data_IF_988981653998
#
_entry.id   IF_988981653998
#
_cell.length_a   1.000
_cell.length_b   1.000
_cell.length_c   1.000
_cell.angle_alpha   90.00
_cell.angle_beta   90.00
_cell.angle_gamma   90.00
#
_symmetry.space_group_name_H-M   'P 1'
#
loop_
_entity.id
_entity.type
_entity.pdbx_description
1 polymer ?
#
# COMPACT_ATOMS: atom_id res chain seq x y z
N UNK A 1 -48.06 43.72 -14.05
CA UNK A 1 -47.08 44.01 -12.86
C UNK A 1 -47.78 43.58 -11.73
N UNK A 2 -47.33 43.00 -10.78
CA UNK A 2 -45.42 42.40 -10.56
C UNK A 2 -45.65 40.59 -10.66
N UNK A 3 -44.41 40.52 -11.07
CA UNK A 3 -43.67 38.81 -10.21
C UNK A 3 -42.84 39.15 -9.16
N UNK A 4 -43.36 38.03 -8.42
CA UNK A 4 -42.15 37.20 -7.33
C UNK A 4 -41.65 36.11 -7.42
N UNK A 5 -40.61 35.74 -7.34
CA UNK A 5 -39.08 35.07 -7.89
C UNK A 5 -39.54 34.02 -6.70
N UNK A 6 -39.58 32.69 -6.64
CA UNK A 6 -39.12 32.24 -5.59
C UNK A 6 -37.38 31.44 -5.37
N UNK A 7 -37.66 31.93 -4.33
CA UNK A 7 -35.73 31.74 -3.58
C UNK A 7 -35.50 29.97 -3.60
N UNK A 8 -34.52 29.74 -4.48
CA UNK A 8 -34.01 28.67 -3.94
C UNK A 8 -32.65 28.67 -3.23
N UNK A 9 -32.83 27.92 -1.93
CA UNK A 9 -32.36 28.46 -1.00
C UNK A 9 -30.33 27.92 -1.30
N UNK A 10 -29.62 28.13 -0.31
CA UNK A 10 -28.15 28.20 -0.91
C UNK A 10 -27.54 26.35 -0.59
N UNK A 11 -28.16 25.85 0.18
CA UNK A 11 -28.05 24.05 0.29
C UNK A 11 -27.71 23.29 -0.69
N UNK A 12 -29.05 23.36 -2.10
CA UNK A 12 -28.85 22.76 -3.13
C UNK A 12 -27.41 23.11 -3.68
N UNK A 13 -27.40 24.43 -4.13
CA UNK A 13 -26.25 23.99 -5.19
C UNK A 13 -24.82 24.38 -4.56
N UNK A 14 -24.72 23.88 -2.87
CA UNK A 14 -23.37 23.50 -2.34
C UNK A 14 -23.27 21.83 -2.30
N UNK A 15 -24.49 21.34 -2.62
CA UNK A 15 -24.82 19.75 -3.04
C UNK A 15 -24.42 19.45 -4.43
N UNK A 16 -25.15 20.39 -5.52
CA UNK A 16 -24.18 20.32 -6.73
C UNK A 16 -23.01 20.08 -7.16
N UNK A 17 -22.35 21.17 -6.51
CA UNK A 17 -20.79 21.32 -6.60
C UNK A 17 -20.16 20.26 -6.15
N UNK A 18 -20.40 19.99 -4.90
CA UNK A 18 -19.96 18.39 -3.85
C UNK A 18 -19.81 17.11 -5.16
N UNK A 19 -21.02 16.62 -5.48
CA UNK A 19 -21.54 15.64 -6.81
C UNK A 19 -20.25 16.20 -7.71
N UNK A 20 -20.49 17.30 -8.14
CA UNK A 20 -19.32 17.57 -8.99
C UNK A 20 -18.24 17.22 -9.40
N UNK A 21 -17.83 17.99 -8.08
CA UNK A 21 -16.24 17.73 -7.41
C UNK A 21 -16.00 16.05 -7.25
N UNK A 22 -16.88 14.97 -6.95
CA UNK A 22 -16.14 13.87 -6.68
C UNK A 22 -16.85 13.25 -8.12
N UNK A 23 -17.37 13.77 -8.71
CA UNK A 23 -17.66 13.17 -9.94
C UNK A 23 -16.53 13.49 -10.95
N UNK A 24 -15.98 14.72 -10.98
CA UNK A 24 -14.51 15.00 -11.42
C UNK A 24 -13.30 14.14 -11.08
N UNK A 25 -13.35 13.70 -9.66
CA UNK A 25 -12.33 12.93 -9.14
C UNK A 25 -12.25 11.26 -9.13
N UNK A 26 -13.73 11.19 -9.75
CA UNK A 26 -13.93 9.59 -10.25
C UNK A 26 -13.20 9.51 -11.64
N UNK A 27 -13.55 10.56 -12.17
CA UNK A 27 -13.12 10.67 -13.46
C UNK A 27 -11.41 11.23 -13.87
N UNK A 28 -10.86 10.98 -12.67
CA UNK A 28 -9.08 11.57 -12.62
C UNK A 28 -8.95 10.13 -12.29
N UNK A 29 -9.27 9.33 -11.60
CA UNK A 29 -8.90 7.99 -11.11
C UNK A 29 -9.08 6.60 -11.47
N UNK A 30 -9.48 7.03 -13.04
CA UNK A 30 -9.88 5.60 -13.56
C UNK A 30 -8.67 6.03 -14.89
N UNK A 31 -7.74 6.14 -15.11
CA UNK A 31 -6.87 5.30 -15.80
C UNK A 31 -5.59 5.13 -15.38
N UNK A 32 -4.37 3.92 -15.58
CA UNK A 32 -3.11 3.75 -15.74
C UNK A 32 -2.97 3.62 -16.85
N UNK A 33 -2.77 4.85 -17.66
CA UNK A 33 -1.91 5.06 -18.87
C UNK A 33 -2.63 6.70 -19.93
N UNK A 34 -1.51 7.36 -20.47
CA UNK A 34 -2.03 8.64 -21.38
C UNK A 34 -2.01 7.70 -22.84
N UNK A 35 -3.34 7.46 -22.44
CA UNK A 35 -4.50 7.34 -23.82
C UNK A 35 -5.34 8.87 -24.02
N UNK A 36 -5.30 9.56 -25.38
CA UNK A 36 -6.16 10.43 -25.20
C UNK A 36 -7.37 10.09 -24.84
N UNK A 37 -8.80 10.50 -25.17
CA UNK A 37 -10.09 10.61 -24.61
C UNK A 37 -10.67 10.07 -26.38
N UNK A 38 -10.07 10.85 -26.98
CA UNK A 38 -10.05 10.12 -28.33
C UNK A 38 -10.24 8.24 -28.19
N UNK A 39 -9.40 7.71 -27.61
CA UNK A 39 -8.70 6.67 -28.21
C UNK A 39 -9.68 6.09 -27.20
N UNK A 40 -10.29 5.75 -26.16
CA UNK A 40 -11.39 5.79 -25.40
C UNK A 40 -12.64 5.45 -26.41
N UNK A 41 -12.89 6.76 -27.10
CA UNK A 41 -14.18 6.65 -27.96
C UNK A 41 -14.20 5.80 -29.04
N UNK A 42 -12.77 5.37 -30.05
CA UNK A 42 -12.63 4.61 -30.75
C UNK A 42 -12.69 3.18 -29.90
N UNK A 43 -12.46 2.91 -28.84
CA UNK A 43 -12.08 1.36 -28.27
C UNK A 43 -13.36 1.39 -28.19
N UNK A 44 -14.33 1.93 -28.28
CA UNK A 44 -15.60 1.89 -27.49
C UNK A 44 -16.68 2.18 -29.06
N UNK A 45 -16.35 2.48 -30.27
CA UNK A 45 -17.32 2.80 -30.99
C UNK A 45 -18.42 2.18 -31.71
N UNK A 46 -17.90 0.69 -31.67
CA UNK A 46 -19.18 -0.20 -32.58
C UNK A 46 -20.09 -0.34 -31.35
N UNK A 47 -19.92 -0.32 -29.83
CA UNK A 47 -20.92 -0.52 -28.80
C UNK A 47 -21.63 0.87 -29.02
N UNK A 48 -21.43 1.86 -28.87
CA UNK A 48 -22.23 3.39 -29.26
C UNK A 48 -22.80 3.45 -30.26
N UNK A 49 -22.25 2.95 -31.45
CA UNK A 49 -23.18 2.85 -32.91
C UNK A 49 -24.54 2.22 -32.30
N UNK A 50 -24.45 0.80 -31.41
CA UNK A 50 -25.26 0.24 -31.87
C UNK A 50 -26.27 0.53 -30.96
N UNK A 51 -25.93 1.09 -29.57
CA UNK A 51 -26.50 1.19 -28.48
C UNK A 51 -27.85 3.07 -28.64
N UNK A 52 -26.73 3.79 -29.54
CA UNK A 52 -27.41 4.94 -29.69
C UNK A 52 -28.26 5.16 -31.36
N UNK A 53 -27.79 4.07 -31.86
CA UNK A 53 -28.64 3.93 -33.62
C UNK A 53 -30.36 3.35 -33.14
N UNK A 54 -30.78 2.98 -31.55
CA UNK A 54 -32.32 2.89 -31.04
C UNK A 54 -32.93 4.22 -31.34
N UNK A 55 -32.19 5.39 -31.12
CA UNK A 55 -32.75 6.42 -31.30
C UNK A 55 -32.04 7.56 -31.75
N UNK A 56 -31.32 7.57 -33.03
CA UNK A 56 -30.48 8.97 -33.54
C UNK A 56 -30.68 10.41 -33.10
N UNK A 57 -31.91 10.26 -33.90
CA UNK A 57 -32.65 11.55 -33.71
C UNK A 57 -32.98 12.34 -32.58
N UNK A 58 -33.04 11.42 -30.99
CA UNK A 58 -32.88 11.68 -30.03
C UNK A 58 -31.42 12.38 -29.55
N UNK A 59 -30.31 11.81 -29.60
CA UNK A 59 -29.11 11.62 -29.02
C UNK A 59 -28.53 13.41 -30.34
N UNK A 60 -29.10 13.08 -31.42
CA UNK A 60 -28.64 14.17 -32.54
C UNK A 60 -29.14 15.48 -31.46
N UNK A 61 -30.31 15.72 -30.77
CA UNK A 61 -30.85 17.11 -30.64
C UNK A 61 -29.90 17.26 -29.25
N UNK A 62 -29.63 16.53 -28.30
CA UNK A 62 -28.92 16.55 -27.12
C UNK A 62 -27.99 17.00 -27.67
N UNK A 63 -26.65 16.30 -28.20
CA UNK A 63 -25.83 17.31 -29.12
C UNK A 63 -26.24 18.61 -30.07
N UNK A 64 -26.94 18.68 -30.41
CA UNK A 64 -26.96 20.02 -30.57
C UNK A 64 -26.99 21.02 -29.69
N UNK A 65 -28.44 20.80 -28.69
CA UNK A 65 -28.63 21.80 -27.57
C UNK A 65 -27.68 21.78 -26.83
N UNK A 66 -26.38 20.78 -26.18
CA UNK A 66 -25.31 21.29 -25.12
C UNK A 66 -24.35 20.99 -26.75
N UNK A 67 -24.25 22.15 -27.53
CA UNK A 67 -23.41 22.52 -28.46
C UNK A 67 -22.24 21.92 -28.59
N UNK A 68 -22.37 20.42 -28.79
CA UNK A 68 -21.28 19.68 -29.43
C UNK A 68 -21.54 19.79 -30.81
N UNK A 69 -22.33 20.03 -31.28
CA UNK A 69 -22.78 20.02 -33.23
C UNK A 69 -23.70 21.52 -33.06
N UNK A 70 -22.90 21.81 -34.24
CA UNK A 70 -24.39 23.52 -34.55
C UNK A 70 -24.84 22.84 -35.52
N UNK A 71 -25.92 24.01 -35.22
CA UNK A 71 -27.43 23.87 -35.76
C UNK A 71 -27.23 23.48 -37.64
N UNK A 72 -26.50 24.01 -38.36
CA UNK A 72 -25.68 23.82 -39.68
C UNK A 72 -25.61 22.03 -39.79
N UNK A 73 -24.56 21.65 -38.32
CA UNK A 73 -24.07 20.03 -38.72
C UNK A 73 -25.56 19.07 -38.61
N UNK A 74 -26.37 19.52 -37.38
CA UNK A 74 -27.21 19.23 -36.98
C UNK A 74 -28.23 18.83 -38.25
N UNK A 75 -28.81 19.89 -38.87
CA UNK A 75 -29.58 19.57 -40.25
C UNK A 75 -29.02 18.49 -41.40
N UNK A 76 -27.56 18.63 -41.31
CA UNK A 76 -26.68 17.14 -42.30
C UNK A 76 -26.67 16.05 -42.12
N UNK A 77 -26.64 16.36 -40.66
CA UNK A 77 -26.55 14.96 -40.34
C UNK A 77 -27.97 14.29 -40.07
N UNK A 78 -29.17 15.21 -40.12
CA UNK A 78 -30.74 14.98 -39.75
C UNK A 78 -31.32 14.41 -41.64
N UNK A 79 -30.46 14.08 -42.00
CA UNK A 79 -31.20 13.85 -43.70
C UNK A 79 -32.08 12.84 -43.84
N UNK A 80 -33.22 13.08 -44.47
CA UNK A 80 -34.33 11.85 -44.52
C UNK A 80 -33.64 10.48 -45.50
N UNK A 81 -32.17 10.37 -46.07
CA UNK A 81 -31.61 9.43 -46.59
C UNK A 81 -30.69 8.32 -45.52
N UNK A 82 -30.20 9.23 -44.64
CA UNK A 82 -29.41 8.49 -43.52
C UNK A 82 -30.62 7.38 -42.58
N UNK A 83 -30.07 6.02 -42.81
CA UNK A 83 -30.93 5.23 -41.17
C UNK A 83 -30.16 5.45 -40.34
N UNK A 84 -30.62 5.45 -39.20
CA UNK A 84 -30.40 5.76 -37.66
C UNK A 84 -28.96 5.57 -37.60
N UNK A 85 -28.08 4.23 -37.85
CA UNK A 85 -26.89 3.99 -37.80
C UNK A 85 -25.92 5.10 -38.44
N UNK A 86 -26.25 5.01 -39.69
CA UNK A 86 -25.91 6.38 -40.51
C UNK A 86 -25.25 7.85 -39.88
N UNK A 87 -26.44 8.23 -39.23
CA UNK A 87 -26.64 8.93 -38.50
C UNK A 87 -25.77 9.14 -37.19
N UNK A 88 -25.74 7.95 -36.32
CA UNK A 88 -24.78 7.60 -35.14
C UNK A 88 -23.11 7.82 -35.64
N UNK A 89 -22.95 7.36 -36.84
CA UNK A 89 -21.56 6.83 -37.13
C UNK A 89 -21.35 8.35 -37.94
N UNK A 90 -21.75 9.22 -38.57
CA UNK A 90 -21.44 10.04 -38.96
C UNK A 90 -21.39 11.15 -37.65
N UNK A 91 -22.24 11.60 -36.68
CA UNK A 91 -22.08 12.16 -35.50
C UNK A 91 -20.66 11.63 -34.52
N UNK A 92 -20.27 10.43 -34.90
CA UNK A 92 -19.51 10.31 -33.98
C UNK A 92 -18.13 10.44 -34.38
N UNK A 93 -17.80 10.32 -35.84
CA UNK A 93 -16.76 10.79 -36.53
C UNK A 93 -16.29 12.51 -36.63
N UNK A 94 -17.99 13.14 -36.61
CA UNK A 94 -17.96 14.26 -36.58
C UNK A 94 -17.12 14.77 -34.85
N UNK A 95 -17.73 13.95 -34.01
CA UNK A 95 -17.17 14.59 -33.23
C UNK A 95 -15.52 14.10 -32.73
N UNK A 96 -15.39 12.85 -32.54
CA UNK A 96 -13.98 12.75 -33.22
C UNK A 96 -12.64 14.14 -33.89
N UNK A 97 -12.96 14.24 -35.35
CA UNK A 97 -12.98 14.75 -36.04
C UNK A 97 -12.60 16.87 -35.18
N UNK A 98 -13.50 16.54 -34.11
CA UNK A 98 -13.32 18.16 -33.15
C UNK A 98 -12.43 18.28 -32.20
N UNK A 99 -11.35 17.29 -31.88
CA UNK A 99 -10.77 16.92 -31.02
C UNK A 99 -11.46 16.60 -29.39
N UNK A 100 -10.46 16.70 -28.90
CA UNK A 100 -10.30 16.04 -27.37
C UNK A 100 -11.29 15.93 -26.45
N UNK A 101 -11.40 18.05 -26.52
CA UNK A 101 -12.31 18.73 -25.72
C UNK A 101 -13.76 18.21 -26.25
N UNK A 102 -14.11 18.06 -27.67
CA UNK A 102 -15.29 17.83 -27.57
C UNK A 102 -15.96 16.99 -27.90
N UNK A 103 -14.38 15.49 -27.74
CA UNK A 103 -14.65 14.58 -26.94
C UNK A 103 -15.31 13.95 -25.98
N UNK A 104 -14.54 14.70 -24.89
CA UNK A 104 -14.78 15.06 -23.43
C UNK A 104 -16.27 15.41 -23.25
N UNK A 105 -16.94 16.32 -23.99
CA UNK A 105 -17.91 16.73 -23.42
C UNK A 105 -19.58 15.96 -24.40
N UNK A 106 -18.84 15.23 -25.40
CA UNK A 106 -19.54 13.98 -25.71
C UNK A 106 -20.03 12.91 -24.54
N UNK A 107 -18.08 12.40 -23.83
CA UNK A 107 -18.46 11.86 -22.93
C UNK A 107 -19.76 12.29 -21.98
N UNK A 108 -19.21 13.64 -21.75
CA UNK A 108 -19.63 13.37 -20.73
C UNK A 108 -21.24 13.73 -20.81
N UNK A 109 -21.96 14.25 -22.10
CA UNK A 109 -23.63 14.27 -22.59
C UNK A 109 -24.25 13.02 -22.48
N UNK A 110 -23.40 11.81 -22.28
CA UNK A 110 -23.65 10.23 -22.87
C UNK A 110 -24.03 10.09 -21.21
N UNK A 111 -23.38 10.63 -20.65
CA UNK A 111 -23.41 10.19 -18.62
C UNK A 111 -24.38 11.36 -18.03
N UNK A 112 -25.35 11.93 -18.95
CA UNK A 112 -26.74 12.78 -18.63
C UNK A 112 -27.90 11.66 -18.32
N UNK A 113 -28.37 11.82 -17.02
CA UNK A 113 -29.43 10.93 -16.96
C UNK A 113 -30.81 10.99 -17.67
N UNK A 114 -31.00 12.03 -18.89
CA UNK A 114 -32.22 12.01 -20.22
C UNK A 114 -31.27 10.87 -20.58
N UNK A 115 -30.27 11.17 -20.95
CA UNK A 115 -29.43 9.73 -21.81
C UNK A 115 -29.42 8.49 -21.36
N UNK A 116 -28.94 8.51 -20.40
CA UNK A 116 -28.94 7.17 -19.73
C UNK A 116 -30.53 6.01 -19.12
N UNK A 117 -31.52 7.16 -19.31
CA UNK A 117 -33.04 6.59 -19.12
C UNK A 117 -32.89 6.02 -20.40
N UNK A 118 -32.95 6.86 -21.75
CA UNK A 118 -33.51 6.10 -22.72
C UNK A 118 -32.30 5.27 -23.62
N UNK A 119 -31.42 5.17 -22.80
CA UNK A 119 -30.15 4.04 -23.39
C UNK A 119 -30.07 3.14 -22.45
N UNK A 120 -30.41 2.54 -21.92
CA UNK A 120 -30.11 1.73 -20.69
C UNK A 120 -28.81 1.17 -20.62
N UNK A 121 -28.30 0.58 -22.30
CA UNK A 121 -26.91 0.17 -22.62
C UNK A 121 -25.82 1.05 -22.11
N UNK A 122 -26.21 2.34 -22.35
CA UNK A 122 -25.16 3.53 -21.73
C UNK A 122 -24.80 3.49 -20.23
N UNK A 123 -26.01 2.81 -19.42
CA UNK A 123 -25.99 2.44 -17.92
C UNK A 123 -24.79 1.62 -17.32
N UNK A 124 -24.74 0.79 -18.17
CA UNK A 124 -23.92 -0.69 -18.17
C UNK A 124 -22.39 -0.39 -18.96
N UNK A 125 -22.10 0.88 -19.36
CA UNK A 125 -20.66 0.89 -20.19
C UNK A 125 -20.65 1.50 -19.60
N UNK A 126 -21.09 3.07 -19.05
CA UNK A 126 -20.55 4.00 -17.94
C UNK A 126 -20.52 3.62 -16.49
N UNK A 127 -21.15 2.13 -16.49
CA UNK A 127 -20.89 1.70 -15.10
C UNK A 127 -19.70 1.84 -14.14
N UNK A 128 -19.33 2.60 -13.17
CA UNK A 128 -18.03 2.42 -12.97
C UNK A 128 -17.51 0.93 -12.64
N UNK A 129 -16.43 0.29 -13.07
CA UNK A 129 -16.12 -1.13 -13.11
C UNK A 129 -16.33 -1.46 -11.38
N UNK A 130 -17.70 -2.35 -11.35
CA UNK A 130 -17.69 -2.75 -10.58
C UNK A 130 -16.65 -3.57 -10.14
N UNK A 131 -15.84 -3.32 -8.66
CA UNK A 131 -14.78 -3.85 -8.53
C UNK A 131 -15.15 -5.17 -8.67
N UNK A 132 -14.17 -6.25 -9.33
CA UNK A 132 -14.48 -7.65 -9.43
C UNK A 132 -14.42 -7.97 -8.16
N UNK A 133 -15.35 -9.42 -7.74
CA UNK A 133 -15.30 -9.68 -6.59
C UNK A 133 -14.11 -10.60 -6.20
N UNK A 134 -12.85 -9.99 -6.08
CA UNK A 134 -11.87 -10.02 -5.84
C UNK A 134 -12.11 -10.11 -4.34
N UNK A 135 -11.91 -11.21 -4.02
CA UNK A 135 -12.03 -11.05 -1.75
C UNK A 135 -10.83 -9.65 -1.67
N UNK A 136 -11.46 -8.86 -1.64
CA UNK A 136 -10.72 -7.91 -1.10
C UNK A 136 -9.40 -8.73 -0.23
N UNK A 137 -8.31 -8.58 0.21
CA UNK A 137 -7.16 -9.43 0.34
C UNK A 137 -7.53 -9.04 2.29
N UNK A 138 -8.25 -9.80 3.47
CA UNK A 138 -8.80 -9.03 4.17
C UNK A 138 -7.89 -8.65 5.15
N UNK A 139 -8.46 -8.22 6.36
CA UNK A 139 -7.00 -7.45 7.43
C UNK A 139 -6.99 -8.72 8.24
N UNK A 140 -5.92 -8.48 9.09
CA UNK A 140 -5.85 -9.08 10.03
C UNK A 140 -6.65 -8.63 11.63
N UNK A 141 -7.29 -9.29 12.38
CA UNK A 141 -7.60 -8.61 13.25
C UNK A 141 -6.33 -7.97 14.55
N UNK A 142 -6.53 -6.34 14.42
CA UNK A 142 -5.42 -6.13 15.31
C UNK A 142 -6.18 -5.07 16.39
N UNK A 143 -7.10 -5.09 16.94
CA UNK A 143 -7.76 -4.67 17.79
C UNK A 143 -7.74 -4.99 19.19
N UNK A 144 -7.11 -6.43 19.72
CA UNK A 144 -6.97 -7.07 21.40
C UNK A 144 -6.10 -5.52 21.91
N UNK A 145 -6.05 -5.63 23.40
CA UNK A 145 -5.37 -5.00 24.31
C UNK A 145 -5.34 -6.10 25.68
N UNK A 146 -3.68 -6.17 25.73
CA UNK A 146 -2.79 -5.82 24.85
C UNK A 146 -2.95 -6.59 23.67
N UNK A 147 -2.08 -5.85 22.10
CA UNK A 147 -2.33 -6.31 21.16
C UNK A 147 -1.45 -7.89 20.25
N UNK A 148 -1.14 -8.40 21.76
CA UNK A 148 0.18 -9.35 21.83
C UNK A 148 1.86 -9.28 22.71
N UNK A 149 2.40 -10.34 22.32
CA UNK A 149 3.55 -10.17 22.95
C UNK A 149 4.32 -9.39 22.46
N UNK A 150 5.67 -9.04 21.98
CA UNK A 150 6.61 -8.14 21.40
C UNK A 150 7.95 -8.71 22.42
N UNK A 151 8.84 -9.68 21.92
CA UNK A 151 9.92 -10.03 22.66
C UNK A 151 10.84 -9.61 21.93
N UNK A 152 11.82 -8.61 22.80
CA UNK A 152 13.22 -8.15 22.30
C UNK A 152 14.44 -9.23 22.45
N UNK A 153 14.95 -10.14 22.08
CA UNK A 153 16.59 -10.68 22.23
C UNK A 153 17.22 -9.66 21.65
N UNK A 154 18.13 -9.30 22.97
CA UNK A 154 19.07 -8.18 22.50
C UNK A 154 21.00 -8.45 23.13
N UNK A 155 21.49 -9.46 22.37
CA UNK A 155 22.75 -10.06 22.50
C UNK A 155 23.60 -8.45 21.92
N UNK A 156 24.46 -7.99 23.66
CA UNK A 156 25.27 -6.60 24.06
C UNK A 156 26.64 -7.11 24.10
N UNK A 157 27.10 -7.81 25.27
CA UNK A 157 27.68 -8.57 25.65
C UNK A 157 28.47 -10.04 25.08
N UNK A 158 29.25 -10.34 24.56
CA UNK A 158 29.94 -11.75 24.13
C UNK A 158 30.91 -12.05 24.31
N UNK A 159 30.92 -13.10 24.95
CA UNK A 159 32.09 -14.06 25.90
C UNK A 159 33.70 -13.52 24.59
N UNK A 160 33.95 -13.50 23.68
CA UNK A 160 34.71 -12.89 22.95
C UNK A 160 34.31 -11.39 22.91
N UNK A 161 35.14 -10.44 23.87
CA UNK A 161 34.76 -8.91 24.07
C UNK A 161 34.96 -7.89 22.63
N UNK A 162 36.06 -8.07 21.80
CA UNK A 162 35.84 -7.55 20.14
C UNK A 162 34.69 -8.17 19.73
N UNK A 163 34.06 -8.54 20.45
CA UNK A 163 32.41 -9.00 19.28
C UNK A 163 31.26 -8.09 20.25
N UNK A 164 31.33 -7.64 21.18
CA UNK A 164 30.24 -6.78 21.77
C UNK A 164 29.75 -5.81 20.89
N UNK A 165 28.47 -5.60 21.19
CA UNK A 165 27.75 -4.69 20.12
C UNK A 165 27.15 -3.53 20.45
N UNK A 166 28.20 -2.82 21.08
CA UNK A 166 27.78 -1.00 21.32
C UNK A 166 26.82 -0.58 21.04
N UNK A 167 25.63 0.08 21.21
CA UNK A 167 25.07 1.04 20.55
C UNK A 167 23.62 -0.08 20.47
N UNK A 168 23.65 -1.17 20.10
CA UNK A 168 22.26 -2.24 20.41
C UNK A 168 21.35 -1.67 21.53
N UNK A 169 22.02 -1.01 22.34
CA UNK A 169 20.75 -0.41 23.52
C UNK A 169 20.41 0.58 22.79
N UNK A 170 20.48 1.45 22.49
CA UNK A 170 19.95 2.41 21.21
C UNK A 170 18.29 2.02 20.17
N UNK A 171 19.30 0.72 19.86
CA UNK A 171 18.07 -0.10 18.75
C UNK A 171 16.95 -0.62 19.86
N UNK A 172 17.10 -1.51 20.99
CA UNK A 172 16.60 -1.64 22.08
C UNK A 172 15.66 -0.78 22.86
N UNK A 173 16.05 0.11 23.03
CA UNK A 173 14.99 1.22 23.67
C UNK A 173 14.07 1.68 22.35
N UNK A 174 14.69 2.41 21.29
CA UNK A 174 13.49 2.33 20.01
C UNK A 174 12.64 1.44 19.77
N UNK A 175 13.14 -0.01 19.89
CA UNK A 175 12.51 -0.80 19.68
C UNK A 175 11.23 -0.87 20.79
N UNK A 176 11.26 -0.86 22.20
CA UNK A 176 10.50 -1.00 23.28
C UNK A 176 9.57 0.48 23.32
N UNK A 177 9.98 1.62 22.93
CA UNK A 177 8.75 2.75 22.71
C UNK A 177 8.40 2.05 21.44
N UNK A 178 8.44 2.21 20.39
CA UNK A 178 7.86 1.92 19.37
C UNK A 178 6.21 0.70 19.19
N UNK A 179 7.11 -0.48 19.98
CA UNK A 179 5.49 -1.41 20.47
C UNK A 179 4.93 -1.21 21.50
N UNK A 180 5.38 -0.51 22.45
CA UNK A 180 4.84 -0.20 23.59
C UNK A 180 3.77 1.20 23.09
N UNK A 181 3.86 1.94 22.26
CA UNK A 181 3.17 3.01 21.96
C UNK A 181 2.30 2.29 21.06
N UNK A 182 2.72 1.06 20.32
CA UNK A 182 1.91 0.17 19.00
C UNK A 182 0.42 -0.36 19.96
N UNK A 183 1.07 -0.42 21.32
CA UNK A 183 -0.11 -1.58 22.36
C UNK A 183 0.76 -2.95 22.83
N UNK A 184 1.67 -3.22 21.98
CA UNK A 184 2.12 -4.82 22.50
C UNK A 184 2.51 -4.46 23.96
N UNK A 185 2.89 -5.88 25.09
CA UNK A 185 3.61 -6.15 25.81
C UNK A 185 4.88 -6.25 25.48
N UNK A 186 5.86 -5.34 25.85
CA UNK A 186 7.59 -5.75 25.30
C UNK A 186 7.97 -6.54 26.82
N UNK A 187 8.57 -7.78 26.12
CA UNK A 187 9.08 -8.30 27.08
C UNK A 187 10.96 -8.36 26.83
N UNK A 188 11.98 -7.61 27.14
CA UNK A 188 12.85 -7.60 26.94
C UNK A 188 14.37 -9.18 27.53
N UNK A 189 15.10 -9.83 26.80
CA UNK A 189 15.70 -10.93 27.51
C UNK A 189 17.29 -10.89 26.32
N UNK A 190 18.42 -9.77 27.40
CA UNK A 190 19.51 -9.75 27.06
C UNK A 190 20.52 -11.02 27.23
N UNK A 191 21.55 -10.56 26.55
CA UNK A 191 22.65 -11.31 26.24
C UNK A 191 22.27 -13.08 26.48
N UNK A 192 21.65 -13.48 25.96
CA UNK A 192 21.52 -14.94 25.90
C UNK A 192 22.32 -15.74 25.13
N UNK A 193 22.83 -17.18 25.64
CA UNK A 193 23.58 -18.09 24.60
C UNK A 193 22.65 -18.76 24.08
N UNK A 194 23.38 -19.69 23.06
CA UNK A 194 22.23 -20.14 22.39
C UNK A 194 21.47 -21.12 22.36
N UNK A 195 21.87 -22.35 23.75
CA UNK A 195 21.03 -22.44 24.42
C UNK A 195 19.96 -22.06 25.05
N UNK A 196 20.32 -20.88 25.70
CA UNK A 196 19.06 -20.02 26.70
C UNK A 196 18.31 -19.71 25.20
N UNK A 197 18.37 -19.02 24.19
CA UNK A 197 18.14 -18.09 23.14
C UNK A 197 16.37 -19.60 22.49
N UNK A 198 17.35 -21.09 22.41
CA UNK A 198 16.65 -21.91 21.98
C UNK A 198 15.15 -22.37 22.82
N UNK A 199 15.71 -22.50 24.74
CA UNK A 199 14.79 -22.72 25.09
C UNK A 199 13.56 -21.29 25.52
N UNK A 200 14.06 -20.18 25.45
CA UNK A 200 13.11 -18.86 25.36
C UNK A 200 12.18 -19.09 23.99
N UNK A 201 12.80 -19.32 23.35
CA UNK A 201 11.87 -19.73 21.91
C UNK A 201 10.82 -20.38 22.19
N UNK A 202 11.03 -22.08 22.76
CA UNK A 202 10.57 -22.67 23.37
C UNK A 202 9.22 -22.55 24.01
N UNK A 203 10.13 -21.91 24.91
CA UNK A 203 9.02 -21.44 26.31
C UNK A 203 8.25 -20.37 25.75
N UNK A 204 8.33 -19.68 25.17
CA UNK A 204 7.27 -18.72 24.39
C UNK A 204 6.79 -19.20 23.69
N UNK A 205 6.69 -19.83 22.85
CA UNK A 205 6.06 -20.71 21.88
C UNK A 205 4.27 -21.70 22.72
N UNK A 206 5.14 -21.68 23.90
CA UNK A 206 3.89 -22.55 24.82
C UNK A 206 3.09 -21.52 25.75
N UNK A 207 3.48 -20.48 26.16
CA UNK A 207 2.57 -19.58 26.28
C UNK A 207 0.97 -19.28 25.20
N UNK A 208 0.30 -19.22 26.40
CA UNK A 208 -0.76 -18.37 25.64
C UNK A 208 -0.63 -16.90 24.91
N UNK A 209 -1.16 -17.24 23.70
CA UNK A 209 -0.86 -16.08 22.99
C UNK A 209 -2.30 -15.49 23.11
N UNK A 210 -3.17 -14.81 23.64
CA UNK A 210 -4.19 -14.06 24.11
C UNK A 210 -4.44 -13.05 23.01
N UNK A 211 -3.63 -12.06 22.57
CA UNK A 211 -3.68 -10.81 22.06
C UNK A 211 -3.45 -11.43 20.29
N UNK A 212 -3.51 -10.28 19.33
CA UNK A 212 -3.89 -10.84 18.38
C UNK A 212 -2.95 -10.98 17.30
N UNK A 213 -1.21 -10.52 17.69
CA UNK A 213 0.00 -10.55 17.10
C UNK A 213 1.42 -11.53 17.86
N UNK A 214 1.90 -11.60 17.21
CA UNK A 214 3.57 -12.29 18.26
C UNK A 214 4.48 -11.40 17.16
N UNK A 215 5.19 -10.58 18.13
CA UNK A 215 6.77 -9.85 17.36
C UNK A 215 7.30 -10.69 18.23
N UNK A 216 8.80 -10.77 17.52
CA UNK A 216 10.38 -10.85 18.03
C UNK A 216 11.58 -10.48 17.09
N UNK A 217 11.84 -9.63 18.10
CA UNK A 217 13.13 -9.18 17.49
C UNK A 217 13.83 -9.50 18.06
N UNK A 218 14.96 -9.79 17.45
CA UNK A 218 16.31 -10.49 17.39
C UNK A 218 17.55 -9.40 16.88
N UNK A 219 18.64 -8.92 17.94
CA UNK A 219 19.46 -8.16 18.00
C UNK A 219 20.56 -8.98 18.35
N UNK A 220 21.76 -9.66 16.76
CA UNK A 220 22.53 -10.28 17.54
C UNK A 220 23.53 -10.10 16.02
N UNK A 221 25.00 -10.97 16.36
CA UNK A 221 25.66 -11.39 15.70
C UNK A 221 24.89 -12.60 14.81
N UNK A 222 25.08 -12.89 13.12
CA UNK A 222 24.81 -13.58 12.38
C UNK A 222 25.48 -14.49 11.35
N UNK A 223 25.21 -15.62 10.32
CA UNK A 223 26.29 -15.95 9.60
C UNK A 223 24.89 -17.02 8.94
N UNK A 224 24.97 -16.58 7.26
CA UNK A 224 24.19 -17.12 6.29
C UNK A 224 23.05 -17.08 7.04
N UNK A 225 22.34 -18.25 7.15
CA UNK A 225 20.93 -18.58 7.75
C UNK A 225 20.86 -19.17 9.80
N UNK A 226 21.58 -18.51 10.11
CA UNK A 226 21.63 -18.46 11.93
C UNK A 226 22.14 -17.09 12.57
N UNK A 227 21.46 -16.67 13.80
CA UNK A 227 21.99 -16.17 14.68
C UNK A 227 22.79 -16.58 15.97
N UNK A 228 23.57 -15.53 16.10
CA UNK A 228 24.33 -16.08 17.17
C UNK A 228 23.92 -16.04 18.47
N UNK A 229 24.38 -16.68 19.72
CA UNK A 229 24.15 -16.53 21.18
C UNK A 229 25.50 -15.76 21.71
N UNK A 230 25.33 -14.96 23.05
CA UNK A 230 26.97 -14.50 23.37
C UNK A 230 27.92 -15.43 23.62
N UNK A 231 27.65 -17.43 23.54
CA UNK A 231 28.94 -18.04 23.94
C UNK A 231 29.58 -18.09 22.44
N UNK A 232 28.87 -17.35 21.34
CA UNK A 232 29.40 -17.75 19.79
C UNK A 232 28.30 -18.86 19.29
N UNK A 233 27.53 -20.04 20.02
CA UNK A 233 26.83 -21.00 19.34
C UNK A 233 25.69 -20.33 18.21
N UNK A 234 25.34 -21.33 17.30
CA UNK A 234 24.63 -20.96 16.39
C UNK A 234 23.18 -21.64 16.54
N UNK A 235 22.30 -21.06 16.43
CA UNK A 235 21.12 -20.91 16.21
C UNK A 235 20.28 -20.53 15.05
N UNK A 236 20.02 -21.77 14.52
CA UNK A 236 19.75 -22.13 13.09
C UNK A 236 17.75 -21.36 13.40
N UNK A 237 17.59 -20.92 11.61
CA UNK A 237 16.44 -20.43 11.97
C UNK A 237 15.53 -21.18 12.49
N UNK A 238 15.47 -22.32 11.84
CA UNK A 238 14.59 -23.49 12.30
C UNK A 238 14.21 -23.81 13.79
N UNK A 239 15.26 -23.38 14.73
CA UNK A 239 15.27 -23.43 16.17
C UNK A 239 14.38 -22.22 16.56
N UNK A 240 14.22 -21.30 15.74
CA UNK A 240 13.75 -19.56 15.65
C UNK A 240 12.51 -19.60 15.25
N UNK A 241 11.71 -20.09 14.00
CA UNK A 241 10.19 -20.09 13.80
C UNK A 241 9.76 -21.52 14.06
N UNK A 242 10.54 -22.34 13.85
CA UNK A 242 9.84 -23.97 13.88
C UNK A 242 8.89 -24.03 15.40
N UNK A 243 9.27 -23.71 16.33
CA UNK A 243 8.39 -23.25 17.22
C UNK A 243 7.13 -22.68 17.84
N UNK A 244 7.11 -21.76 16.45
CA UNK A 244 5.65 -20.59 16.63
C UNK A 244 4.85 -21.22 15.13
N UNK A 245 5.05 -22.21 14.44
CA UNK A 245 4.25 -23.08 13.36
C UNK A 245 2.82 -23.13 14.07
N UNK A 246 2.33 -23.31 13.26
CA UNK A 246 0.23 -23.78 13.42
C UNK A 246 0.57 -24.92 14.15
N UNK A 247 1.42 -26.33 13.74
CA UNK A 247 1.27 -27.44 13.84
C UNK A 247 2.26 -27.21 15.82
N UNK A 248 2.78 -26.05 16.18
CA UNK A 248 3.84 -26.22 17.42
C UNK A 248 3.04 -25.37 18.05
N UNK A 249 2.40 -24.51 17.83
CA UNK A 249 1.79 -23.24 18.66
C UNK A 249 0.59 -22.95 18.01
N UNK A 250 -0.64 -23.82 18.77
CA UNK A 250 -2.34 -23.40 18.11
C UNK A 250 -2.25 -22.46 18.56
N UNK A 251 -2.66 -21.61 19.35
CA UNK A 251 -2.70 -20.18 19.89
C UNK A 251 -2.71 -19.45 19.26
N UNK A 252 -1.38 -19.13 18.14
CA UNK A 252 -0.83 -18.33 17.07
C UNK A 252 -1.14 -18.87 15.85
N UNK A 253 -2.22 -19.90 16.11
CA UNK A 253 -3.01 -20.29 14.10
C UNK A 253 -3.93 -19.02 13.69
N UNK A 254 -3.76 -18.55 12.26
CA UNK A 254 -3.81 -17.70 12.15
C UNK A 254 -4.08 -16.21 12.20
N UNK A 255 -2.97 -16.50 12.89
CA UNK A 255 -2.29 -14.83 13.88
C UNK A 255 -1.07 -14.52 13.12
N UNK A 256 -0.78 -12.80 12.72
CA UNK A 256 0.03 -13.08 12.22
C UNK A 256 1.73 -13.14 13.46
N UNK A 257 2.68 -13.51 13.06
CA UNK A 257 3.98 -14.03 13.30
C UNK A 257 5.22 -12.82 12.71
N UNK A 258 5.54 -12.18 13.79
CA UNK A 258 6.21 -11.13 12.82
C UNK A 258 7.38 -11.25 13.83
N UNK A 259 8.87 -11.43 12.38
CA UNK A 259 10.03 -11.30 12.79
C UNK A 259 10.86 -10.31 12.55
N UNK A 260 11.37 -9.59 13.29
CA UNK A 260 12.87 -8.60 12.85
C UNK A 260 13.92 -8.97 13.07
N UNK A 261 15.08 -9.22 12.27
CA UNK A 261 16.29 -9.62 12.64
C UNK A 261 17.21 -9.02 12.09
N UNK A 262 18.33 -8.14 12.89
CA UNK A 262 19.46 -7.56 13.11
C UNK A 262 20.69 -8.61 13.06
N UNK A 263 20.45 -8.67 12.04
CA UNK A 263 22.01 -9.70 12.42
C UNK A 263 22.85 -9.68 10.83
N UNK A 264 24.13 -10.43 11.13
CA UNK A 264 24.42 -10.25 9.42
C UNK A 264 24.47 -11.66 8.88
N UNK A 265 24.35 -11.88 7.72
CA UNK A 265 23.97 -12.84 7.09
C UNK A 265 25.25 -13.60 6.11
N UNK A 266 26.47 -12.87 6.14
CA UNK A 266 27.83 -13.67 5.80
C UNK A 266 28.49 -12.73 5.97
N UNK A 267 30.08 -12.41 5.37
CA UNK A 267 31.26 -11.82 5.82
C UNK A 267 31.17 -11.09 4.50
N UNK A 268 30.76 -11.03 3.65
CA UNK A 268 31.01 -10.16 2.38
C UNK A 268 30.24 -8.54 2.65
N UNK A 269 30.84 -7.86 1.93
CA UNK A 269 30.17 -6.35 1.70
C UNK A 269 29.50 -5.85 0.83
N UNK A 270 28.13 -5.19 0.87
CA UNK A 270 27.39 -4.61 -0.62
C UNK A 270 28.23 -3.58 -0.83
N UNK A 271 28.25 -4.01 -2.30
CA UNK A 271 28.74 -2.77 -3.37
C UNK A 271 28.12 -1.82 -3.55
N UNK A 272 28.01 -0.55 -3.90
CA UNK A 272 27.13 0.35 -4.77
C UNK A 272 27.43 0.03 -6.20
N UNK A 273 26.09 0.13 -7.06
CA UNK A 273 25.87 0.17 -8.61
C UNK A 273 25.09 1.60 -8.65
N UNK A 274 25.84 2.25 -9.91
CA UNK A 274 25.40 3.70 -9.86
C UNK A 274 24.31 3.32 -11.29
N UNK A 275 22.84 3.49 -10.67
CA UNK A 275 21.65 3.92 -10.91
C UNK A 275 21.40 5.12 -11.77
N UNK A 276 21.17 5.54 -13.03
CA UNK A 276 20.17 6.57 -13.16
C UNK A 276 19.03 7.10 -12.65
N UNK A 277 18.61 8.13 -12.78
CA UNK A 277 17.32 8.93 -11.92
C UNK A 277 16.64 8.56 -13.08
N UNK A 278 15.05 8.12 -12.83
CA UNK A 278 14.43 7.96 -13.31
C UNK A 278 14.16 8.94 -14.56
N UNK A 279 14.86 8.31 -15.58
CA UNK A 279 14.62 8.89 -16.99
C UNK A 279 14.28 7.85 -17.91
N UNK A 280 13.28 8.30 -19.17
CA UNK A 280 12.96 7.26 -20.25
C UNK A 280 14.21 7.55 -20.77
N UNK A 281 14.78 5.75 -21.03
CA UNK A 281 15.33 5.12 -22.42
C UNK A 281 16.49 4.84 -21.98
N UNK A 282 17.07 3.80 -23.32
CA UNK A 282 18.02 3.09 -23.36
C UNK A 282 18.70 1.41 -23.25
N UNK A 283 18.26 1.20 -24.36
CA UNK A 283 18.72 -0.25 -24.19
C UNK A 283 20.56 -1.07 -23.77
N UNK A 284 20.46 -2.26 -23.17
CA UNK A 284 21.18 -3.23 -22.98
C UNK A 284 22.64 -3.15 -22.80
N UNK A 285 23.04 -3.87 -21.68
CA UNK A 285 24.13 -5.28 -21.74
C UNK A 285 23.38 -5.83 -20.94
N UNK A 286 23.77 -7.30 -21.41
CA UNK A 286 23.40 -8.87 -19.79
C UNK A 286 25.24 -9.04 -19.31
N UNK A 287 25.18 -9.55 -17.92
CA UNK A 287 26.14 -10.45 -17.40
C UNK A 287 26.00 -11.24 -16.92
N UNK A 288 26.51 -12.32 -16.88
CA UNK A 288 25.72 -13.60 -16.60
C UNK A 288 25.67 -14.07 -14.64
N UNK A 289 24.71 -14.04 -13.95
CA UNK A 289 25.37 -14.61 -13.07
C UNK A 289 24.97 -16.18 -13.05
N UNK A 290 26.30 -16.84 -12.55
CA UNK A 290 26.26 -18.24 -12.61
C UNK A 290 25.06 -19.00 -11.36
N UNK A 291 23.66 -19.55 -11.84
CA UNK A 291 23.28 -20.51 -11.23
C UNK A 291 24.32 -21.24 -9.80
N UNK A 292 23.90 -20.74 -8.71
CA UNK A 292 23.83 -21.40 -7.74
C UNK A 292 22.92 -22.62 -7.24
N UNK A 293 22.65 -23.52 -6.90
CA UNK A 293 21.66 -24.62 -7.76
C UNK A 293 20.92 -24.75 -6.13
N UNK A 294 19.88 -24.96 -6.57
CA UNK A 294 18.52 -24.99 -5.47
C UNK A 294 18.47 -26.02 -4.36
N UNK A 295 18.12 -25.67 -3.18
CA UNK A 295 18.17 -26.54 -2.35
C UNK A 295 16.58 -25.96 -1.07
N UNK A 296 15.67 -26.44 -1.44
CA UNK A 296 14.65 -25.99 -0.10
C UNK A 296 14.24 -24.60 -0.52
N UNK A 297 13.65 -23.75 -1.07
CA UNK A 297 12.25 -22.98 -1.48
C UNK A 297 11.31 -23.91 -1.22
N UNK A 298 10.90 -23.43 0.00
CA UNK A 298 9.46 -24.59 0.85
C UNK A 298 8.16 -23.03 -0.21
N UNK A 299 8.14 -23.30 -1.49
CA UNK A 299 6.69 -23.07 -1.99
C UNK A 299 5.78 -24.47 -2.24
N UNK A 300 5.12 -24.34 -0.99
CA UNK A 300 3.60 -24.69 -0.78
C UNK A 300 3.04 -24.14 0.19
N UNK A 301 1.75 -24.23 0.69
CA UNK A 301 0.85 -23.70 1.98
C UNK A 301 1.15 -24.91 2.99
N UNK A 302 2.14 -25.02 3.92
CA UNK A 302 2.44 -25.72 4.81
C UNK A 302 1.66 -25.00 6.49
N UNK A 303 2.63 -25.40 7.67
CA UNK A 303 2.52 -25.49 9.10
C UNK A 303 2.92 -24.01 9.13
N UNK A 304 4.00 -22.89 8.04
CA UNK A 304 4.27 -22.15 8.01
C UNK A 304 3.85 -20.90 7.32
N UNK A 305 2.09 -20.74 7.44
CA UNK A 305 1.11 -19.58 7.44
C UNK A 305 1.26 -18.24 8.28
N UNK A 306 1.12 -17.41 8.00
CA UNK A 306 1.01 -15.97 8.58
C UNK A 306 2.50 -15.50 9.17
N UNK A 307 3.48 -15.95 8.43
CA UNK A 307 4.81 -15.43 8.84
C UNK A 307 5.29 -14.05 8.16
N UNK A 308 5.72 -13.16 8.93
CA UNK A 308 6.42 -12.34 8.34
C UNK A 308 8.05 -12.09 9.07
N UNK A 309 9.03 -12.34 8.01
CA UNK A 309 10.18 -12.00 8.77
C UNK A 309 11.11 -11.23 7.85
N UNK A 310 11.63 -10.30 8.13
CA UNK A 310 12.56 -9.15 7.96
C UNK A 310 13.70 -9.13 8.48
N UNK A 311 14.42 -9.51 7.68
CA UNK A 311 15.94 -9.05 8.26
C UNK A 311 16.60 -7.80 7.30
N UNK A 312 18.22 -7.30 8.27
CA UNK A 312 19.00 -6.27 7.86
C UNK A 312 19.33 -6.03 6.61
N UNK A 313 19.89 -7.28 6.04
CA UNK A 313 20.66 -7.82 5.15
C UNK A 313 20.11 -8.96 4.50
N UNK A 314 20.44 -8.58 2.80
CA UNK A 314 20.55 -9.63 1.80
C UNK A 314 21.46 -11.10 2.54
N UNK A 315 21.16 -12.68 2.17
CA UNK A 315 22.54 -13.39 2.42
C UNK A 315 23.77 -13.18 1.98
N UNK A 316 24.59 -13.15 2.63
CA UNK A 316 26.22 -13.29 2.03
C UNK A 316 26.49 -12.16 2.60
N UNK A 317 25.67 -10.81 3.44
CA UNK A 317 26.31 -9.58 3.29
C UNK A 317 26.49 -9.03 5.30
N UNK A 318 27.29 -7.92 5.35
CA UNK A 318 26.81 -7.23 6.47
C UNK A 318 25.75 -6.36 6.92
N UNK A 319 25.61 -6.31 7.41
CA UNK A 319 24.71 -4.79 8.61
C UNK A 319 25.14 -4.34 9.14
N UNK A 320 24.80 -3.03 9.17
CA UNK A 320 25.46 -1.69 9.88
C UNK A 320 24.86 -1.40 11.30
N UNK A 321 25.96 -0.74 11.78
CA UNK A 321 25.36 -0.23 13.49
C UNK A 321 26.22 0.77 13.56
N UNK A 322 25.94 1.49 14.12
CA UNK A 322 26.15 2.99 14.86
C UNK A 322 26.18 2.90 16.51
N UNK A 323 27.57 2.87 17.30
CA UNK A 323 27.23 3.20 18.10
C UNK A 323 26.38 3.94 19.35
N UNK A 324 26.36 5.14 18.28
CA UNK A 324 25.96 6.34 19.18
C UNK A 324 24.37 6.52 18.77
N UNK A 325 23.64 6.17 17.44
CA UNK A 325 22.46 6.39 16.70
C UNK A 325 21.68 4.42 16.37
N UNK A 326 22.66 3.65 16.74
CA UNK A 326 21.99 2.37 16.53
C UNK A 326 22.05 1.90 15.15
N UNK A 327 21.25 0.69 14.71
CA UNK A 327 21.52 0.51 13.38
C UNK A 327 20.50 0.58 12.49
N UNK A 328 21.14 1.03 11.26
CA UNK A 328 19.80 1.89 10.28
C UNK A 328 19.15 0.97 10.17
N UNK A 329 18.57 -0.41 9.85
CA UNK A 329 17.76 -0.93 9.75
C UNK A 329 16.62 -1.20 10.81
N UNK A 330 16.83 -0.89 12.01
CA UNK A 330 16.32 -1.05 13.13
C UNK A 330 15.60 0.53 13.62
N UNK A 331 16.79 1.70 13.32
CA UNK A 331 16.18 2.93 13.44
C UNK A 331 15.23 3.22 12.23
N UNK A 332 15.34 2.96 11.11
CA UNK A 332 14.85 2.83 9.58
C UNK A 332 13.09 2.29 10.35
N UNK A 333 13.03 1.14 10.49
CA UNK A 333 12.01 0.65 11.08
C UNK A 333 11.43 1.63 11.93
N UNK A 334 11.34 1.34 13.12
CA UNK A 334 11.00 2.03 14.22
C UNK A 334 10.78 3.44 13.83
N UNK A 335 11.31 4.55 13.17
CA UNK A 335 10.93 5.68 12.46
C UNK A 335 9.63 5.49 11.61
N UNK A 336 9.76 4.40 10.62
CA UNK A 336 8.54 4.30 9.33
C UNK A 336 7.65 3.43 10.30
N UNK A 337 7.73 2.65 11.50
CA UNK A 337 6.41 2.41 12.11
C UNK A 337 5.85 4.08 12.67
N UNK A 338 6.84 4.59 12.92
CA UNK A 338 6.18 5.43 13.88
C UNK A 338 5.47 6.78 12.66
N UNK A 339 5.70 6.72 11.48
CA UNK A 339 5.26 8.09 10.72
C UNK A 339 4.12 7.23 10.08
N UNK A 340 3.66 6.21 9.72
CA UNK A 340 2.60 5.00 8.74
C UNK A 340 2.00 5.03 9.27
N UNK A 341 1.69 4.41 10.99
CA UNK A 341 1.07 3.73 11.63
C UNK A 341 0.06 4.98 12.14
N UNK A 342 -1.19 4.93 12.09
CA UNK A 342 -2.13 5.56 12.61
C UNK A 342 -2.52 5.84 14.07
N UNK A 343 -2.06 7.11 14.38
CA UNK A 343 -3.16 7.48 15.58
C UNK A 343 -4.41 7.98 15.62
N UNK A 344 -5.59 7.16 16.71
CA UNK A 344 -6.12 7.66 16.58
C UNK A 344 -6.47 9.03 17.43
N UNK A 345 -6.83 9.98 16.97
CA UNK A 345 -7.13 11.49 17.41
C UNK A 345 -9.02 11.93 18.23
N UNK A 346 -9.08 11.29 19.01
CA UNK A 346 -10.13 11.22 19.62
C UNK A 346 -10.83 13.16 19.39
N UNK A 347 -11.52 13.40 18.28
CA UNK A 347 -11.89 14.86 18.43
C UNK A 347 -12.79 15.31 19.84
N UNK A 348 -11.59 15.68 20.67
CA UNK A 348 -12.37 16.36 21.57
C UNK A 348 -13.41 17.61 21.22
N UNK A 349 -14.69 17.36 21.15
CA UNK A 349 -15.61 18.28 21.28
C UNK A 349 -15.83 19.86 22.30
N UNK A 350 -15.16 20.52 22.35
CA UNK A 350 -14.84 21.41 23.17
C UNK A 350 -14.78 22.41 23.33
N UNK A 351 -15.31 23.24 23.34
CA UNK A 351 -14.93 25.07 23.40
C UNK A 351 -15.32 25.91 21.60
N UNK A 352 -16.10 26.40 21.40
CA UNK A 352 -15.94 27.70 20.89
C UNK A 352 -15.82 28.50 19.71
N UNK A 353 -16.47 28.47 18.92
CA UNK A 353 -17.11 29.63 17.94
C UNK A 353 -15.57 30.85 17.54
N UNK A 354 -15.27 30.03 16.32
CA UNK A 354 -14.07 31.00 15.36
C UNK A 354 -14.44 30.79 13.87
N UNK A 355 -14.44 31.13 12.96
CA UNK A 355 -13.73 31.36 11.89
C UNK A 355 -14.15 30.45 10.50
N UNK A 356 -15.46 30.40 9.86
CA UNK A 356 -16.14 29.50 9.10
C UNK A 356 -14.78 29.21 7.72
N UNK A 357 -13.63 29.54 7.74
CA UNK A 357 -12.28 29.35 6.75
C UNK A 357 -12.13 28.30 7.21
N UNK A 358 -11.87 27.33 8.56
CA UNK A 358 -11.53 26.72 9.08
C UNK A 358 -11.81 25.31 8.32
N UNK A 359 -13.44 24.81 8.42
CA UNK A 359 -14.42 23.72 8.22
C UNK A 359 -14.10 23.20 6.83
N UNK A 360 -13.54 23.72 6.08
CA UNK A 360 -12.98 23.13 4.43
C UNK A 360 -11.79 22.57 4.84
N UNK A 361 -10.90 23.11 5.66
CA UNK A 361 -9.68 22.54 6.04
C UNK A 361 -9.93 21.25 6.67
N UNK A 362 -10.87 21.28 7.45
CA UNK A 362 -10.79 20.26 8.78
C UNK A 362 -11.81 18.91 8.06
N UNK A 363 -12.52 19.21 6.99
CA UNK A 363 -13.38 18.05 6.30
C UNK A 363 -12.57 17.32 5.79
N UNK A 364 -11.40 17.93 4.58
CA UNK A 364 -10.65 17.56 3.97
C UNK A 364 -9.80 16.74 4.62
N UNK A 365 -9.23 17.63 5.72
CA UNK A 365 -8.40 16.73 6.89
C UNK A 365 -8.53 15.48 7.67
N UNK A 366 -10.08 15.30 7.65
CA UNK A 366 -11.17 14.39 8.09
C UNK A 366 -11.18 12.50 7.17
N UNK A 367 -11.30 13.40 5.96
CA UNK A 367 -11.34 12.45 4.91
C UNK A 367 -9.96 11.54 4.50
N UNK A 368 -8.78 12.67 4.71
CA UNK A 368 -7.43 12.02 4.98
C UNK A 368 -7.10 11.09 6.60
N UNK A 369 -8.02 10.68 6.98
CA UNK A 369 -7.51 9.52 8.08
C UNK A 369 -7.04 8.54 7.08
N UNK A 370 -5.53 8.34 6.71
CA UNK A 370 -5.04 7.22 6.19
C UNK A 370 -5.68 6.00 7.09
N UNK A 371 -5.93 5.06 6.04
CA UNK A 371 -6.35 3.49 6.65
C UNK A 371 -5.33 2.88 7.43
N UNK A 372 -4.19 3.88 7.80
CA UNK A 372 -2.92 2.81 8.14
C UNK A 372 -2.29 2.23 6.72
N UNK A 373 -1.35 2.53 6.56
CA UNK A 373 -0.17 1.55 5.83
C UNK A 373 -0.24 0.34 6.73
N UNK A 374 -0.01 -0.80 5.58
CA UNK A 374 -0.07 -2.09 5.93
C UNK A 374 1.42 -2.02 5.99
N UNK A 375 2.26 -3.40 7.03
CA UNK A 375 3.39 -3.37 7.49
C UNK A 375 4.31 -4.25 6.13
N UNK A 376 3.82 -4.32 4.84
CA UNK A 376 4.98 -4.26 3.72
C UNK A 376 5.05 -3.30 2.77
N UNK A 377 4.17 -2.32 3.07
CA UNK A 377 4.53 -1.11 2.21
C UNK A 377 5.34 -0.23 3.28
N UNK A 378 5.20 0.02 4.68
CA UNK A 378 6.08 0.43 6.03
C UNK A 378 7.40 -0.45 5.71
N UNK A 379 7.54 -1.37 5.53
CA UNK A 379 8.78 -2.33 5.18
C UNK A 379 9.37 -1.80 3.60
N UNK A 380 8.96 -1.36 3.19
CA UNK A 380 9.12 -1.00 1.21
C UNK A 380 9.87 0.52 1.50
N UNK A 381 9.13 1.15 2.70
CA UNK A 381 9.71 2.70 3.11
C UNK A 381 11.25 2.00 3.67
N UNK A 382 11.14 1.47 4.78
CA UNK A 382 12.36 0.72 5.15
C UNK A 382 13.36 0.55 4.32
N UNK A 383 12.92 -0.58 3.25
CA UNK A 383 14.08 -0.89 2.02
C UNK A 383 14.68 0.02 1.50
N UNK A 384 13.91 0.94 0.94
CA UNK A 384 14.21 2.90 0.41
C UNK A 384 15.23 3.46 1.08
N UNK A 385 14.68 3.38 2.68
CA UNK A 385 15.57 4.54 3.83
C UNK A 385 17.21 3.50 3.42
N UNK A 386 17.39 2.40 3.79
CA UNK A 386 18.13 1.69 4.39
C UNK A 386 18.96 1.87 3.22
N UNK A 387 18.22 1.47 1.84
CA UNK A 387 19.12 1.42 0.47
C UNK A 387 20.19 2.64 0.44
N UNK A 388 19.61 3.91 0.34
CA UNK A 388 19.48 5.33 0.56
C UNK A 388 21.44 5.50 1.48
N UNK A 389 21.66 4.59 2.68
CA UNK A 389 22.77 5.14 3.52
C UNK A 389 23.82 4.56 2.83
N UNK A 390 25.06 5.11 2.83
CA UNK A 390 26.44 4.76 2.62
C UNK A 390 27.31 4.72 3.80
N UNK A 391 28.14 3.93 4.10
CA UNK A 391 29.23 3.66 4.80
C UNK A 391 30.18 4.56 4.72
N UNK A 392 30.89 4.84 5.72
CA UNK A 392 32.30 5.58 5.36
C UNK A 392 33.18 4.97 4.84
N UNK A 393 33.04 3.94 4.39
CA UNK A 393 34.06 2.94 3.64
C UNK A 393 33.22 2.37 2.04
N UNK A 394 32.34 3.62 1.82
CA UNK A 394 31.11 3.22 0.37
C UNK A 394 30.70 2.21 0.52
N UNK A 395 30.35 1.37 1.24
CA UNK A 395 28.95 0.02 1.61
C UNK A 395 27.69 0.75 1.65
N UNK A 396 26.88 -0.30 0.76
CA UNK A 396 25.56 -0.44 0.79
C UNK A 396 24.91 -1.07 2.07
N UNK A 397 23.72 -1.37 2.52
CA UNK A 397 23.07 -2.12 2.61
C UNK A 397 21.63 -2.48 2.00
N UNK A 398 21.17 -3.46 2.14
CA UNK A 398 19.77 -3.76 1.43
C UNK A 398 18.97 -5.09 2.35
N UNK A 399 17.87 -4.65 3.01
CA UNK A 399 17.52 -5.52 3.63
C UNK A 399 15.92 -6.22 2.99
N UNK A 400 15.85 -7.58 3.69
CA UNK A 400 14.69 -8.15 3.42
C UNK A 400 13.77 -8.78 3.80
N UNK A 401 12.95 -8.67 3.00
CA UNK A 401 11.48 -9.31 3.39
C UNK A 401 11.27 -10.69 2.87
N UNK A 402 10.58 -11.66 4.03
CA UNK A 402 10.00 -13.10 3.50
C UNK A 402 8.44 -12.71 4.00
N UNK A 403 7.56 -13.54 3.25
CA UNK A 403 6.21 -13.31 3.97
C UNK A 403 5.34 -14.34 3.42
N UNK A 404 4.65 -14.84 4.54
CA UNK A 404 3.67 -16.01 4.19
C UNK A 404 2.60 -15.38 4.68
N UNK A 405 2.11 -14.20 4.97
CA UNK A 405 0.79 -13.25 5.45
C UNK A 405 -0.43 -13.80 4.39
N UNK A 406 -1.25 -14.21 4.83
CA UNK A 406 -2.81 -14.26 3.57
C UNK A 406 -3.61 -13.23 4.17
N UNK A 407 -3.57 -12.18 4.95
CA UNK A 407 -4.14 -10.73 5.37
C UNK A 407 -3.50 -9.79 5.38
N UNK A 408 -3.75 -8.57 4.49
CA UNK A 408 -3.20 -7.42 5.70
C UNK A 408 -2.46 -7.04 6.57
N UNK A 409 -1.23 -6.86 7.20
CA UNK A 409 -1.34 -6.67 8.68
C UNK A 409 -1.11 -5.40 8.64
N UNK A 410 -2.10 -4.28 9.23
CA UNK A 410 -2.06 -3.08 9.74
C UNK A 410 -1.64 -2.72 11.09
N UNK A 411 -0.64 -2.03 11.92
CA UNK A 411 -0.89 -1.69 13.25
C UNK A 411 -1.04 -0.29 13.67
N UNK A 412 -2.03 -0.43 14.46
CA UNK A 412 -3.29 0.80 14.61
C UNK A 412 -2.76 1.12 15.93
N UNK A 413 -2.42 2.39 16.74
CA UNK A 413 -2.26 2.66 17.91
C UNK A 413 -3.76 2.53 18.87
N UNK A 414 -3.17 1.98 19.68
CA UNK A 414 -4.55 1.76 20.85
C UNK A 414 -5.37 2.82 21.17
N UNK A 415 -6.44 3.41 21.18
CA UNK A 415 -7.56 4.40 21.65
C UNK A 415 -7.22 4.57 22.80
#
# INVERSE_FOLDING_TARGET
MTTGIGSSTPMTLYNSYIKSIINIIIIINITPCPCTVMQTLLESKTFFIDTLSADASFVLQHAEQSKIITKREYSNLNHPNHTQENIIINLLDKVMNKGDDTCRRFLQLLQDNELQENFPGLKEHFRPPQPALYDEIGEYKMSSVPRGLCVIINNIVFEQQSDNRAGSEVDEKSLIEVFSWLGFTVEVHRDKTAPQMKDLLKDLSQKDHEGDCFVCCILSHGGGKEVYGTDGGAVPSEDIFGPFRGTSCQSLAGKPKVFFIQACRGRKYQLPVQVQADNLGGDDAAEEAVLETDTLEMITIPADGDFLVARSTVKGFYSFRSTESGSWFIQSLCKQLTTHCPKYVLGNSGTGLLILHEIFFLNVFFLFFSRGEDIQSILLCVNEDVSKNVSKLNRKQMPVQRVTLRKKLVFRVPS
#
